data_IF_458306533981
#
_entry.id   IF_458306533981
#
_cell.length_a   1.000
_cell.length_b   1.000
_cell.length_c   1.000
_cell.angle_alpha   90.00
_cell.angle_beta   90.00
_cell.angle_gamma   90.00
#
_symmetry.space_group_name_H-M   'P 1'
#
loop_
_entity.id
_entity.type
_entity.pdbx_description
1 polymer ?
#
# COMPACT_ATOMS: atom_id res chain seq x y z
N UNK A 1 -13.21 10.31 0.29
CA UNK A 1 -12.21 10.77 1.49
C UNK A 1 -11.11 11.56 1.43
N UNK A 2 -10.92 12.94 1.85
CA UNK A 2 -9.11 13.18 1.84
C UNK A 2 -9.06 12.57 3.31
N UNK A 3 -7.89 11.87 2.87
CA UNK A 3 -6.96 10.80 3.83
C UNK A 3 -5.53 11.04 4.01
N UNK A 4 -4.80 11.01 4.53
CA UNK A 4 -3.09 10.28 4.67
C UNK A 4 -3.63 8.72 5.60
N UNK A 5 -2.76 7.62 4.41
CA UNK A 5 -2.82 6.49 4.59
C UNK A 5 -1.29 5.96 4.85
N UNK A 6 -1.49 4.60 5.80
CA UNK A 6 -0.27 3.86 5.07
C UNK A 6 -0.39 2.46 5.04
N UNK A 7 0.98 2.34 4.49
CA UNK A 7 0.95 0.63 3.82
C UNK A 7 2.54 0.70 4.32
N UNK A 8 1.74 -1.07 5.18
CA UNK A 8 2.75 -0.95 6.00
C UNK A 8 2.94 -2.95 5.87
N UNK A 9 4.31 -3.31 5.70
CA UNK A 9 5.05 -4.48 5.78
C UNK A 9 5.16 -4.92 7.26
N UNK A 10 4.01 -5.62 7.52
CA UNK A 10 4.35 -6.66 8.93
C UNK A 10 5.74 -7.40 9.46
N UNK A 11 6.13 -7.49 8.33
CA UNK A 11 7.35 -8.72 8.87
C UNK A 11 8.95 -7.52 9.15
N UNK A 12 9.12 -6.53 8.47
CA UNK A 12 9.96 -5.40 8.86
C UNK A 12 9.95 -4.34 9.14
N UNK A 13 8.23 -3.99 9.27
CA UNK A 13 8.01 -2.36 9.80
C UNK A 13 7.68 -1.38 8.83
N UNK A 14 8.10 -1.96 7.72
CA UNK A 14 8.65 -0.53 6.66
C UNK A 14 6.74 -0.18 5.92
N UNK A 15 7.14 1.07 5.89
CA UNK A 15 6.17 1.87 5.42
C UNK A 15 5.68 2.89 4.20
N UNK A 16 4.93 2.58 3.57
CA UNK A 16 4.46 3.99 2.54
C UNK A 16 3.59 4.42 3.16
N UNK A 17 4.04 5.71 3.14
CA UNK A 17 2.60 6.74 3.02
C UNK A 17 2.24 8.00 1.98
N UNK A 18 0.89 7.66 2.43
CA UNK A 18 0.20 8.38 0.99
C UNK A 18 -0.88 8.94 1.02
N UNK A 19 -1.18 10.09 0.29
CA UNK A 19 -2.35 10.96 0.51
C UNK A 19 -3.16 10.28 -0.46
N UNK A 20 -5.03 10.74 -0.50
CA UNK A 20 -5.38 10.54 -1.90
C UNK A 20 -7.12 11.41 -1.09
N UNK A 21 -7.67 11.79 -2.23
CA UNK A 21 -9.05 12.47 -1.95
C UNK A 21 -9.91 11.30 -2.00
N UNK A 22 -9.60 9.90 -2.38
CA UNK A 22 -10.66 9.09 -1.88
C UNK A 22 -9.69 7.86 -1.67
N UNK A 23 -9.55 7.47 -0.74
CA UNK A 23 -8.60 6.54 0.36
C UNK A 23 -8.95 5.32 0.15
N UNK A 24 -10.23 4.79 0.00
CA UNK A 24 -10.53 3.35 -0.91
C UNK A 24 -10.45 3.04 -2.03
N UNK A 25 -10.70 4.02 -3.10
CA UNK A 25 -10.35 3.67 -4.40
C UNK A 25 -8.91 3.77 -4.91
N UNK A 26 -8.31 4.57 -3.09
CA UNK A 26 -7.05 4.63 -3.47
C UNK A 26 -6.01 3.35 -3.41
N UNK A 27 -6.36 2.65 -2.83
CA UNK A 27 -6.03 1.26 -2.08
C UNK A 27 -5.88 0.22 -2.83
N UNK A 28 -7.83 -0.07 -3.52
CA UNK A 28 -7.75 -0.85 -5.14
C UNK A 28 -7.33 -1.21 -6.14
N UNK A 29 -6.47 0.61 -6.09
CA UNK A 29 -5.53 0.58 -7.53
C UNK A 29 -4.51 0.14 -6.74
N UNK A 30 -3.78 0.40 -5.73
CA UNK A 30 -2.34 0.13 -5.14
C UNK A 30 -2.47 -1.48 -5.59
N UNK A 31 -3.28 -2.26 -4.66
CA UNK A 31 -4.02 -3.56 -4.65
C UNK A 31 -3.71 -4.16 -6.22
N UNK A 32 -4.48 -3.59 -7.27
CA UNK A 32 -4.49 -4.14 -8.66
C UNK A 32 -2.97 -4.18 -9.21
N UNK A 33 -2.68 -2.65 -9.01
CA UNK A 33 -0.97 -3.01 -9.30
C UNK A 33 -0.03 -3.66 -8.86
N UNK A 34 -0.44 -4.05 -7.75
CA UNK A 34 0.92 -4.75 -6.95
C UNK A 34 0.23 -6.03 -7.61
N UNK A 35 -0.57 -6.83 -7.41
CA UNK A 35 -0.71 -7.99 -7.74
C UNK A 35 -0.03 -8.23 -9.67
N UNK A 36 -0.80 -6.89 -10.42
CA UNK A 36 -0.56 -7.46 -11.77
C UNK A 36 1.51 -6.98 -11.49
N UNK A 37 1.94 -6.83 -10.75
CA UNK A 37 3.05 -6.51 -10.88
C UNK A 37 4.21 -5.27 -11.64
N UNK A 38 2.76 -4.19 -11.61
CA UNK A 38 3.23 -2.75 -12.42
C UNK A 38 3.47 -1.67 -11.72
N UNK A 39 3.30 -1.81 -10.11
CA UNK A 39 2.99 -0.70 -9.10
C UNK A 39 4.54 0.40 -9.55
N UNK A 40 4.26 1.70 -9.24
CA UNK A 40 4.94 2.91 -9.76
C UNK A 40 6.37 2.32 -8.71
N UNK A 41 5.99 2.18 -7.42
CA UNK A 41 6.90 2.25 -6.30
C UNK A 41 7.51 0.85 -6.35
N UNK A 42 9.12 0.64 -6.57
CA UNK A 42 9.90 -0.69 -6.66
C UNK A 42 10.07 -1.80 -6.12
N UNK A 43 10.26 -0.57 -4.57
CA UNK A 43 10.54 -0.97 -3.07
C UNK A 43 9.23 -2.00 -2.78
N UNK A 44 8.09 -1.17 -2.61
CA UNK A 44 6.87 -1.59 -2.41
C UNK A 44 6.00 -2.64 -3.04
N UNK A 45 7.03 -2.86 -4.61
CA UNK A 45 6.27 -3.83 -5.40
C UNK A 45 6.88 -5.26 -5.17
N UNK A 46 8.76 -5.10 -4.80
CA UNK A 46 9.46 -5.50 -4.57
C UNK A 46 8.77 -6.77 -3.31
N UNK A 47 8.83 -5.98 -2.10
CA UNK A 47 8.36 -6.11 -1.02
C UNK A 47 6.78 -7.13 -0.82
N UNK A 48 6.32 -6.67 -1.52
CA UNK A 48 4.76 -7.58 -2.06
C UNK A 48 5.38 -8.66 -2.86
N UNK A 49 6.30 -9.02 -3.49
CA UNK A 49 6.36 -9.99 -4.35
C UNK A 49 6.87 -10.84 -2.86
N UNK A 50 7.99 -10.68 -2.81
CA UNK A 50 8.76 -11.48 -1.50
C UNK A 50 7.98 -12.13 -0.38
N UNK A 51 7.25 -10.80 0.51
CA UNK A 51 6.41 -11.38 1.31
C UNK A 51 5.12 -11.74 1.37
N UNK A 52 4.31 -11.29 0.51
CA UNK A 52 3.12 -11.47 0.17
C UNK A 52 1.62 -10.81 0.90
N UNK A 53 0.87 -10.76 0.15
CA UNK A 53 -0.54 -9.81 0.16
C UNK A 53 -0.98 -9.71 1.62
N UNK A 54 -0.62 -11.12 2.90
CA UNK A 54 -1.39 -11.28 3.73
C UNK A 54 -0.49 -10.72 4.76
N UNK A 55 0.88 -10.04 4.78
CA UNK A 55 1.79 -9.57 5.14
C UNK A 55 1.92 -8.01 5.29
N UNK A 56 1.20 -7.17 4.64
CA UNK A 56 0.58 -5.99 4.05
C UNK A 56 -0.52 -5.39 5.24
N UNK A 57 -0.62 -4.10 6.05
CA UNK A 57 -1.56 -3.94 6.54
C UNK A 57 -1.84 -2.22 5.78
N UNK A 58 -3.23 -1.70 5.50
CA UNK A 58 -3.52 -0.46 5.42
C UNK A 58 -4.33 0.08 6.11
N UNK A 59 -3.75 1.06 6.60
CA UNK A 59 -4.18 1.53 7.76
C UNK A 59 -4.90 3.12 7.50
N UNK A 60 -5.88 4.27 7.91
CA UNK A 60 -6.22 5.27 7.92
C UNK A 60 -5.54 6.04 8.96
N UNK A 61 -4.51 7.03 8.37
CA UNK A 61 -3.91 7.79 9.81
C UNK A 61 -4.57 9.15 10.10
N UNK A 62 -5.04 9.46 9.03
CA UNK A 62 -5.61 10.80 9.11
C UNK A 62 -6.72 11.16 7.93
N UNK A 63 -7.59 12.35 8.37
CA UNK A 63 -8.59 12.44 7.32
C UNK A 63 -8.90 13.83 6.67
#
# INVERSE_FOLDING_TARGET
>A
MVGVYSIRNKINDCKYIGESINIFLRWQQHIEHLKQGTHVNHLLQEAWNQYGKNNFEFTLLEY
#
